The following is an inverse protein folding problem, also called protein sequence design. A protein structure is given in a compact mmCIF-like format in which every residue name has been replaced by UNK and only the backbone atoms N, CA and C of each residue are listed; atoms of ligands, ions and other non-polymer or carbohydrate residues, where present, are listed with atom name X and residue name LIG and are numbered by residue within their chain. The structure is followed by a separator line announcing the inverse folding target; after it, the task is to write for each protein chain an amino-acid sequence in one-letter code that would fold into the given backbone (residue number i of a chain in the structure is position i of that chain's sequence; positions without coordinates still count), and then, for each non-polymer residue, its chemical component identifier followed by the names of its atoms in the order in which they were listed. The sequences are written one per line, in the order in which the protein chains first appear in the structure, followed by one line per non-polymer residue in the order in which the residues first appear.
data_IF_462577718426
#
_entry.id   IF_462577718426
#
_cell.length_a   1.000
_cell.length_b   1.000
_cell.length_c   1.000
_cell.angle_alpha   90.00
_cell.angle_beta   90.00
_cell.angle_gamma   90.00
#
_symmetry.space_group_name_H-M   'P 1'
#
loop_
_entity.id
_entity.type
_entity.pdbx_description
1 polymer ?
#
# COMPACT_ATOMS: atom_id res chain seq x y z
N UNK A 1 -9.21 12.90 -0.69
CA UNK A 1 -7.91 11.86 0.00
C UNK A 1 -7.33 11.87 1.43
N UNK A 2 -6.58 13.26 1.20
CA UNK A 2 -6.29 14.14 2.44
C UNK A 2 -6.69 13.95 3.40
N UNK A 3 -7.71 14.59 3.28
CA UNK A 3 -8.55 15.12 4.59
C UNK A 3 -9.32 14.03 5.34
N UNK A 4 -9.31 13.30 4.46
CA UNK A 4 -10.08 11.71 4.80
C UNK A 4 -8.72 10.58 6.02
N UNK A 5 -7.83 11.08 5.31
CA UNK A 5 -6.48 10.53 6.34
C UNK A 5 -6.25 11.06 7.41
N UNK A 6 -6.13 12.60 7.42
CA UNK A 6 -6.21 13.50 8.38
C UNK A 6 -7.15 13.47 9.68
N UNK A 7 -8.25 12.99 8.77
CA UNK A 7 -9.30 12.71 10.48
C UNK A 7 -8.88 10.92 10.97
N UNK A 8 -8.31 10.02 10.49
CA UNK A 8 -7.85 8.72 10.38
C UNK A 8 -6.74 8.83 11.55
N UNK A 9 -5.77 9.98 11.31
CA UNK A 9 -4.81 10.23 12.06
C UNK A 9 -5.42 10.80 13.46
N UNK A 10 -6.09 11.49 13.45
CA UNK A 10 -6.66 11.98 14.71
C UNK A 10 -7.57 10.63 15.35
N UNK A 11 -6.33 10.42 16.85
CA UNK A 11 -7.12 9.28 17.85
C UNK A 11 -8.80 9.66 18.25
N UNK A 12 -9.59 8.95 17.81
CA UNK A 12 -11.32 9.01 18.55
C UNK A 12 -11.76 7.67 19.44
N UNK A 13 -12.08 8.24 20.10
CA UNK A 13 -12.56 6.85 20.55
C UNK A 13 -14.32 5.80 19.84
N UNK A 14 -14.12 4.49 20.50
CA UNK A 14 -14.86 3.72 19.89
C UNK A 14 -16.24 3.79 19.98
N UNK A 15 -16.66 4.91 19.94
CA UNK A 15 -17.96 5.45 19.84
C UNK A 15 -18.69 5.55 18.73
N UNK A 16 -20.06 6.06 18.83
CA UNK A 16 -21.07 5.94 17.70
C UNK A 16 -20.81 7.30 17.25
N UNK A 17 -19.59 8.74 17.47
CA UNK A 17 -19.11 9.32 16.94
C UNK A 17 -17.77 8.95 15.97
N UNK A 18 -16.75 8.26 16.44
CA UNK A 18 -16.02 8.02 16.06
C UNK A 18 -15.85 6.60 15.35
N UNK A 19 -17.18 6.38 15.29
CA UNK A 19 -17.75 5.56 13.65
C UNK A 19 -18.03 5.98 12.82
N UNK A 20 -18.94 7.32 12.88
CA UNK A 20 -19.49 7.54 11.96
C UNK A 20 -18.02 8.70 11.58
N UNK A 21 -17.07 9.20 12.17
CA UNK A 21 -15.97 10.19 12.00
C UNK A 21 -15.28 9.07 10.77
N UNK A 22 -15.07 7.36 11.23
CA UNK A 22 -13.65 6.53 10.16
C UNK A 22 -14.91 6.54 8.97
N UNK A 23 -16.37 6.35 8.96
CA UNK A 23 -16.99 5.92 7.75
C UNK A 23 -16.46 7.51 6.84
N UNK A 24 -17.14 8.22 7.60
CA UNK A 24 -16.84 9.90 6.54
C UNK A 24 -15.47 10.00 6.20
N UNK A 25 -14.40 9.27 6.76
CA UNK A 25 -13.15 9.55 6.40
C UNK A 25 -12.79 8.68 5.03
N UNK A 26 -13.44 7.31 5.54
CA UNK A 26 -13.14 6.23 4.39
C UNK A 26 -14.22 6.44 2.84
N UNK A 27 -15.42 7.30 3.34
CA UNK A 27 -15.93 7.96 1.92
C UNK A 27 -15.09 8.52 1.50
N UNK A 28 -14.47 10.01 2.02
CA UNK A 28 -13.53 11.20 1.75
C UNK A 28 -12.15 10.16 1.02
N UNK A 29 -11.56 9.43 1.37
CA UNK A 29 -10.44 8.48 0.88
C UNK A 29 -11.34 8.16 -0.26
N UNK A 30 -12.34 7.42 -0.46
CA UNK A 30 -12.87 6.25 -1.77
C UNK A 30 -12.87 7.71 -2.88
N UNK A 31 -13.89 8.62 -2.63
CA UNK A 31 -14.34 9.44 -3.71
C UNK A 31 -12.90 10.21 -3.87
N UNK A 32 -11.86 10.35 -3.17
CA UNK A 32 -10.72 11.17 -3.36
C UNK A 32 -9.77 10.29 -4.22
N UNK A 33 -9.85 9.05 -4.14
CA UNK A 33 -8.94 7.90 -5.34
C UNK A 33 -9.54 7.47 -6.37
N UNK A 34 -11.09 7.64 -6.28
CA UNK A 34 -11.81 7.83 -7.61
C UNK A 34 -11.26 9.17 -8.29
N UNK A 35 -11.76 10.29 -7.73
CA UNK A 35 -11.08 11.52 -8.72
C UNK A 35 -9.62 11.26 -9.20
N UNK A 36 -8.48 11.07 -8.40
CA UNK A 36 -7.14 10.66 -8.30
C UNK A 36 -6.65 9.91 -9.85
N UNK A 37 -7.19 8.68 -9.53
CA UNK A 37 -6.30 7.39 -10.13
C UNK A 37 -7.21 7.54 -11.96
N UNK A 38 -8.03 8.28 -12.31
CA UNK A 38 -8.66 8.25 -13.94
C UNK A 38 -7.78 9.59 -14.35
N UNK A 39 -7.51 10.29 -13.79
CA UNK A 39 -6.83 11.90 -14.04
C UNK A 39 -6.07 11.74 -14.27
N UNK A 40 -5.02 10.98 -13.09
CA UNK A 40 -3.38 11.19 -13.41
C UNK A 40 -2.62 10.51 -14.61
N UNK A 41 -3.73 8.88 -14.87
CA UNK A 41 -3.03 8.15 -16.34
C UNK A 41 -3.15 9.29 -17.56
N UNK A 42 -4.31 10.14 -17.50
CA UNK A 42 -4.81 10.88 -18.63
C UNK A 42 -3.26 12.43 -18.88
N UNK A 43 -3.25 12.33 -17.23
CA UNK A 43 -2.17 13.44 -16.97
C UNK A 43 -0.67 12.77 -17.80
N UNK A 44 -0.56 11.63 -17.31
CA UNK A 44 0.64 11.08 -18.12
C UNK A 44 0.42 10.69 -19.43
N UNK A 45 -0.21 10.84 -19.96
CA UNK A 45 -0.76 10.85 -21.70
C UNK A 45 -0.18 11.58 -22.21
N UNK A 46 -0.84 12.94 -21.66
CA UNK A 46 -0.66 14.34 -22.02
C UNK A 46 0.51 14.75 -22.20
N UNK A 47 1.50 14.49 -21.46
CA UNK A 47 2.84 14.84 -21.30
C UNK A 47 3.88 14.11 -22.51
N UNK A 48 3.29 12.80 -23.53
CA UNK A 48 3.77 12.41 -24.50
C UNK A 48 2.75 12.61 -25.75
N UNK A 49 2.01 13.29 -25.36
CA UNK A 49 1.09 13.42 -26.81
C UNK A 49 1.94 14.26 -28.14
N UNK A 50 3.10 15.13 -27.76
CA UNK A 50 3.06 15.83 -28.48
C UNK A 50 4.53 14.70 -29.84
N UNK A 51 4.38 15.44 -31.11
CA UNK A 51 4.86 13.95 -31.99
C UNK A 51 6.28 13.82 -31.65
N UNK A 52 7.11 14.53 -31.06
CA UNK A 52 8.35 15.04 -30.35
C UNK A 52 8.40 13.69 -29.48
N UNK A 53 7.37 13.55 -27.99
CA UNK A 53 7.42 12.32 -27.47
C UNK A 53 6.95 11.17 -27.50
N UNK A 54 5.99 11.30 -28.97
CA UNK A 54 5.02 10.15 -29.31
C UNK A 54 6.11 8.79 -28.93
N UNK A 55 7.02 8.72 -29.17
CA UNK A 55 7.62 7.40 -29.38
C UNK A 55 7.96 6.82 -27.63
N UNK A 56 7.92 7.67 -26.78
CA UNK A 56 8.10 7.47 -25.49
C UNK A 56 7.45 7.04 -24.80
N UNK A 57 5.85 6.96 -25.10
CA UNK A 57 4.68 7.21 -24.45
C UNK A 57 4.68 6.03 -23.61
N UNK A 58 4.86 4.53 -24.17
CA UNK A 58 5.11 3.05 -23.77
C UNK A 58 5.65 3.03 -22.54
N UNK A 59 7.42 3.38 -22.47
CA UNK A 59 8.12 3.73 -21.70
C UNK A 59 7.91 4.26 -20.68
N UNK A 60 7.27 5.09 -20.81
CA UNK A 60 6.77 6.11 -19.96
C UNK A 60 5.57 5.57 -18.93
N UNK A 61 4.58 5.12 -19.74
CA UNK A 61 3.58 4.53 -18.77
C UNK A 61 4.26 3.09 -18.24
N UNK A 62 5.12 2.29 -18.68
CA UNK A 62 5.84 0.85 -18.31
C UNK A 62 6.19 1.64 -16.92
N UNK A 63 7.41 2.92 -17.22
CA UNK A 63 7.95 3.43 -15.60
C UNK A 63 7.08 3.55 -14.96
N UNK A 64 5.80 4.43 -14.92
CA UNK A 64 4.58 4.64 -13.94
C UNK A 64 4.26 3.44 -13.26
N UNK A 65 4.02 2.50 -13.77
CA UNK A 65 3.56 1.28 -13.51
C UNK A 65 4.51 0.77 -12.29
N UNK A 66 5.82 0.63 -12.97
CA UNK A 66 6.95 0.23 -12.26
C UNK A 66 6.68 1.07 -10.80
N UNK A 67 6.28 2.45 -10.73
CA UNK A 67 6.82 3.19 -9.90
C UNK A 67 5.65 2.99 -8.32
N UNK A 68 4.58 2.54 -9.20
CA UNK A 68 3.56 1.84 -8.24
C UNK A 68 3.79 0.76 -7.44
N UNK A 69 4.20 -0.04 -8.26
CA UNK A 69 4.48 -1.86 -7.65
C UNK A 69 5.91 -1.74 -6.69
N UNK A 70 6.69 -0.56 -7.16
CA UNK A 70 7.99 -0.34 -5.72
C UNK A 70 7.17 0.27 -4.78
N UNK A 71 6.11 1.34 -5.15
CA UNK A 71 5.55 1.98 -3.83
C UNK A 71 4.60 0.73 -3.13
N UNK A 72 4.11 -0.52 -3.76
CA UNK A 72 3.31 -1.36 -3.07
C UNK A 72 4.22 -2.45 -2.12
N UNK A 73 5.55 -2.73 -2.53
CA UNK A 73 6.61 -2.87 -1.84
C UNK A 73 6.91 -2.81 -0.87
N UNK A 74 7.13 -1.43 -0.90
CA UNK A 74 7.68 -0.70 0.68
C UNK A 74 6.69 -0.47 1.40
N UNK A 75 5.57 -0.20 0.95
CA UNK A 75 4.25 0.10 1.95
C UNK A 75 3.86 -0.83 3.08
N UNK A 76 3.83 -2.31 3.13
CA UNK A 76 3.98 -2.84 3.98
C UNK A 76 4.47 -2.82 4.68
N UNK A 77 5.99 -2.89 4.27
CA UNK A 77 7.46 -2.45 5.79
C UNK A 77 7.26 -1.26 6.27
N UNK A 78 6.83 -0.41 5.93
CA UNK A 78 6.71 1.20 6.56
C UNK A 78 5.45 0.95 7.65
N UNK A 79 4.56 0.07 6.99
CA UNK A 79 3.33 0.06 8.16
C UNK A 79 3.77 -0.89 9.06
N UNK A 80 4.73 -1.86 8.57
CA UNK A 80 4.75 -2.83 10.07
C UNK A 80 5.75 -2.07 10.98
N UNK A 81 6.89 -1.32 10.19
CA UNK A 81 7.75 -0.27 11.41
C UNK A 81 6.86 0.50 11.77
N UNK A 82 6.11 1.58 11.15
CA UNK A 82 5.26 2.11 12.35
C UNK A 82 4.30 1.39 13.74
N UNK A 83 3.57 0.43 13.24
CA UNK A 83 3.52 -0.44 14.20
C UNK A 83 4.62 -0.59 15.31
N UNK A 84 5.31 -1.26 15.15
CA UNK A 84 6.45 -2.04 15.77
C UNK A 84 6.90 -0.82 16.48
N UNK A 85 7.26 0.42 15.76
CA UNK A 85 7.87 1.95 16.75
C UNK A 85 7.03 2.27 17.84
N UNK A 86 5.23 2.29 17.80
CA UNK A 86 4.48 3.00 18.54
C UNK A 86 4.26 1.69 20.12
N UNK A 87 4.32 0.32 19.39
CA UNK A 87 4.09 -0.75 20.30
C UNK A 87 4.87 -1.27 21.14
N UNK A 88 6.32 -1.22 20.46
CA UNK A 88 7.90 -1.19 21.42
C UNK A 88 8.09 -0.18 22.37
N UNK A 89 7.47 1.07 22.40
CA UNK A 89 7.50 2.17 23.32
C UNK A 89 6.27 1.77 24.32
N UNK A 90 5.44 0.96 24.19
CA UNK A 90 4.71 0.46 25.07
C UNK A 90 5.04 -1.05 25.79
N UNK A 91 6.59 -1.66 25.32
CA UNK A 91 6.42 -2.58 25.42
C UNK A 91 6.08 -4.11 24.86
N UNK A 92 5.31 -3.80 23.71
CA UNK A 92 4.52 -4.58 22.91
C UNK A 92 5.52 -5.01 21.82
N UNK A 93 5.42 -6.08 21.39
CA UNK A 93 5.53 -6.81 20.42
C UNK A 93 4.10 -7.06 19.57
N UNK A 94 4.48 -6.62 18.03
CA UNK A 94 2.78 -7.34 17.19
C UNK A 94 2.72 -8.38 16.98
N UNK A 95 0.89 -8.62 17.77
CA UNK A 95 0.98 -10.22 17.37
C UNK A 95 -0.67 -9.96 16.78
N UNK A 96 -0.76 -10.90 15.48
CA UNK A 96 -2.05 -10.60 14.86
C UNK A 96 -3.17 -11.66 15.79
N UNK A 97 -2.93 -12.11 16.39
CA UNK A 97 -4.02 -13.07 17.18
C UNK A 97 -4.97 -11.64 18.42
N UNK A 98 -3.42 -11.49 18.91
CA UNK A 98 -4.30 -10.26 19.91
C UNK A 98 -5.50 -9.43 19.78
N UNK A 99 -5.41 -8.77 18.94
CA UNK A 99 -6.61 -7.37 18.75
C UNK A 99 -7.96 -8.26 18.86
N UNK A 100 -8.08 -9.72 18.12
CA UNK A 100 -8.54 -10.15 17.67
C UNK A 100 -9.47 -11.04 19.21
N UNK A 101 -8.91 -11.54 19.91
CA UNK A 101 -8.91 -11.93 21.17
C UNK A 101 -9.42 -11.08 22.22
N UNK A 102 -8.52 -10.00 22.09
CA UNK A 102 -8.64 -8.88 22.67
C UNK A 102 -10.71 -8.22 23.17
N UNK A 103 -10.63 -8.01 21.86
CA UNK A 103 -12.37 -7.62 21.55
C UNK A 103 -13.06 -8.67 22.25
N UNK A 104 -12.78 -10.41 21.44
CA UNK A 104 -13.75 -11.26 21.84
C UNK A 104 -13.88 -11.20 23.64
N UNK A 105 -12.82 -10.71 24.42
CA UNK A 105 -12.70 -10.65 25.95
C UNK A 105 -13.55 -9.68 25.99
N UNK A 106 -12.98 -8.81 25.95
CA UNK A 106 -13.81 -7.07 26.46
C UNK A 106 -14.95 -7.33 26.05
N UNK A 107 -15.51 -8.07 24.57
CA UNK A 107 -17.04 -7.80 24.62
C UNK A 107 -17.57 -9.32 25.45
N UNK A 108 -16.92 -9.85 26.08
CA UNK A 108 -17.76 -11.00 26.64
C UNK A 108 -18.09 -12.53 25.94
N UNK A 109 -17.69 -11.61 24.51
CA UNK A 109 -17.88 -13.49 23.76
C UNK A 109 -16.41 -14.45 23.47
N UNK A 110 -15.39 -14.17 24.07
CA UNK A 110 -14.66 -14.91 24.14
C UNK A 110 -14.33 -16.83 24.41
N UNK A 111 -14.19 -17.48 23.49
CA UNK A 111 -14.63 -18.64 23.77
C UNK A 111 -12.75 -19.16 25.21
N UNK A 112 -13.27 -20.52 25.76
CA UNK A 112 -12.91 -21.02 27.11
C UNK A 112 -11.46 -21.06 25.81
N UNK A 113 -10.84 -22.07 24.57
CA UNK A 113 -9.92 -21.70 23.93
C UNK A 113 -8.93 -20.93 24.22
N UNK A 114 -9.54 -19.39 23.54
CA UNK A 114 -9.56 -18.29 23.18
C UNK A 114 -8.73 -17.43 24.39
N UNK A 115 -9.39 -17.64 25.36
CA UNK A 115 -9.17 -17.01 26.85
C UNK A 115 -7.40 -17.89 26.75
N UNK A 116 -7.47 -18.85 27.00
CA UNK A 116 -6.03 -19.42 27.39
C UNK A 116 -5.03 -19.51 26.24
N UNK A 117 -5.28 -18.85 25.42
CA UNK A 117 -4.29 -18.16 24.17
C UNK A 117 -3.94 -17.13 24.45
N UNK A 118 -5.30 -16.09 24.80
CA UNK A 118 -4.87 -14.80 25.46
C UNK A 118 -4.14 -14.62 26.39
N UNK A 119 -4.03 -15.61 27.54
CA UNK A 119 -3.24 -15.42 29.18
C UNK A 119 -1.82 -15.88 28.05
N UNK A 120 -1.32 -16.58 27.36
CA UNK A 120 -0.54 -17.57 27.03
C UNK A 120 0.45 -16.26 26.12
N UNK A 121 -0.31 -15.30 25.15
CA UNK A 121 -0.04 -14.36 24.96
C UNK A 121 0.12 -13.10 25.97
N UNK A 122 -0.38 -12.84 26.43
CA UNK A 122 -0.27 -11.19 27.62
C UNK A 122 1.06 -11.88 28.40
N UNK A 123 1.35 -13.34 28.86
CA UNK A 123 2.37 -13.37 29.29
C UNK A 123 3.75 -13.13 28.43
N UNK A 124 3.68 -14.01 26.87
CA UNK A 124 4.34 -13.70 26.13
C UNK A 124 5.10 -11.88 25.89
N UNK A 125 4.15 -10.99 26.09
CA UNK A 125 3.98 -9.63 26.19
C UNK A 125 4.70 -9.30 27.47
N UNK A 126 5.17 -9.73 28.27
CA UNK A 126 5.69 -9.62 29.36
C UNK A 126 5.10 -8.84 30.54
N UNK A 127 3.28 -8.37 30.10
CA UNK A 127 2.68 -7.76 30.71
C UNK A 127 2.06 -8.32 32.04
N UNK A 128 2.40 -7.67 33.28
CA UNK A 128 2.16 -8.40 34.55
C UNK A 128 0.79 -7.69 35.21
N UNK A 129 0.02 -6.69 34.39
CA UNK A 129 -1.51 -6.05 35.06
C UNK A 129 -2.55 -6.93 34.28
N UNK A 130 -3.62 -7.02 34.90
CA UNK A 130 -4.90 -7.45 34.82
C UNK A 130 -4.80 -7.70 33.21
N UNK A 131 -6.20 -8.97 32.80
CA UNK A 131 -6.31 -9.19 31.42
C UNK A 131 -7.11 -8.15 31.05
N UNK A 132 -8.14 -7.48 31.68
CA UNK A 132 -9.15 -6.10 30.85
C UNK A 132 -8.24 -4.73 30.37
N UNK A 133 -6.40 -4.56 30.94
CA UNK A 133 -6.06 -3.47 31.11
C UNK A 133 -4.58 -4.06 29.92
N UNK A 134 -4.63 -4.90 30.24
CA UNK A 134 -3.64 -5.89 28.86
C UNK A 134 -4.59 -5.68 27.23
N UNK A 135 -5.49 -6.18 27.72
CA UNK A 135 -6.91 -5.87 26.21
C UNK A 135 -6.43 -4.73 25.69
N UNK A 136 -7.04 -3.80 26.97
CA UNK A 136 -7.64 -2.25 26.28
C UNK A 136 -6.34 -1.29 26.35
N UNK A 137 -5.01 -1.41 26.73
CA UNK A 137 -3.88 -1.16 26.55
C UNK A 137 -3.33 -1.35 24.86
N UNK A 138 -3.66 -2.70 24.66
CA UNK A 138 -2.97 -3.39 23.51
C UNK A 138 -3.93 -2.48 22.31
N UNK A 139 -4.90 -2.40 22.74
CA UNK A 139 -5.97 -2.34 21.51
C UNK A 139 -5.59 -0.72 21.14
N UNK A 140 -5.47 0.42 22.53
CA UNK A 140 -5.14 1.72 22.56
C UNK A 140 -4.21 2.04 21.55
N UNK A 141 -3.03 1.05 21.70
CA UNK A 141 -1.33 1.25 21.24
C UNK A 141 -1.54 1.38 19.78
N UNK A 142 -2.22 -0.40 19.55
CA UNK A 142 -2.38 -0.43 18.39
C UNK A 142 -2.95 0.30 17.09
N UNK A 143 -4.28 0.79 17.87
CA UNK A 143 -4.88 2.10 17.33
C UNK A 143 -4.19 3.63 16.89
N UNK A 144 -3.21 3.90 18.09
CA UNK A 144 -2.62 4.75 18.03
C UNK A 144 -1.58 4.99 16.80
N UNK A 145 -1.04 3.44 16.91
CA UNK A 145 0.11 3.00 15.60
C UNK A 145 -0.87 3.50 14.05
N UNK A 146 -2.00 2.89 14.52
CA UNK A 146 -2.86 3.14 12.67
C UNK A 146 -2.98 4.31 12.46
N UNK A 147 -2.80 5.35 13.30
CA UNK A 147 -3.21 6.48 13.58
C UNK A 147 -2.04 7.50 13.19
N UNK A 148 -0.75 7.28 13.42
CA UNK A 148 0.34 7.68 13.09
C UNK A 148 0.88 7.12 11.72
N UNK A 149 -0.06 5.93 11.17
CA UNK A 149 0.25 5.50 9.76
C UNK A 149 -0.32 6.17 8.89
N UNK A 150 -1.20 6.72 9.64
CA UNK A 150 -2.56 8.29 8.48
C UNK A 150 -1.76 9.22 8.47
N UNK A 151 -0.75 9.69 9.58
CA UNK A 151 -0.45 10.94 9.54
C UNK A 151 0.81 11.17 8.67
N UNK A 152 1.64 9.55 8.62
CA UNK A 152 2.86 9.26 7.77
C UNK A 152 2.40 9.60 6.25
N UNK A 153 0.81 9.02 6.07
CA UNK A 153 0.65 9.36 4.63
C UNK A 153 -0.13 10.86 4.20
N UNK A 154 -0.39 11.55 5.21
CA UNK A 154 -0.56 13.07 4.99
C UNK A 154 0.35 13.36 4.27
N UNK A 155 1.92 13.34 5.12
CA UNK A 155 3.30 13.93 5.19
C UNK A 155 3.66 13.65 3.65
N UNK A 156 3.26 12.24 3.28
CA UNK A 156 3.76 11.96 2.31
C UNK A 156 3.09 12.44 1.24
N UNK A 157 1.87 12.69 1.48
CA UNK A 157 0.88 13.69 0.11
C UNK A 157 1.39 15.01 -0.04
N UNK A 158 1.80 15.76 1.57
CA UNK A 158 2.28 17.19 1.25
C UNK A 158 3.61 16.99 0.72
N UNK A 159 4.52 16.09 0.44
CA UNK A 159 6.14 15.96 -0.09
C UNK A 159 5.30 16.12 -1.59
N UNK A 160 4.55 14.77 -1.84
CA UNK A 160 4.14 14.62 -3.43
C UNK A 160 3.75 15.77 -3.73
N UNK A 161 2.89 16.29 -3.37
CA UNK A 161 2.31 18.02 -3.75
C UNK A 161 3.70 19.33 -3.82
N UNK A 162 4.23 18.99 -2.91
CA UNK A 162 5.69 20.00 -3.14
C UNK A 162 6.91 19.65 -4.35
N UNK A 163 6.63 18.34 -4.44
CA UNK A 163 7.65 17.81 -5.22
C UNK A 163 6.90 18.32 -7.11
N UNK A 164 5.71 17.84 -6.90
CA UNK A 164 4.55 18.07 -8.08
C UNK A 164 4.73 19.61 -8.45
N UNK A 165 4.64 20.50 -7.15
CA UNK A 165 4.47 22.13 -7.67
C UNK A 165 5.60 22.47 -8.19
N UNK A 166 7.08 21.75 -7.05
CA UNK A 166 8.30 22.45 -7.59
C UNK A 166 9.09 21.73 -9.12
N UNK A 167 8.63 20.77 -9.68
CA UNK A 167 8.93 20.20 -10.93
C UNK A 167 8.15 20.78 -12.03
N UNK A 168 7.01 21.52 -11.83
CA UNK A 168 5.82 21.98 -12.59
C UNK A 168 6.38 22.96 -13.80
N UNK A 169 7.64 23.22 -13.89
CA UNK A 169 8.61 24.29 -14.78
C UNK A 169 8.77 23.43 -15.72
N UNK A 170 9.22 21.91 -15.68
CA UNK A 170 9.58 20.88 -16.52
C UNK A 170 8.53 20.30 -17.33
N UNK A 171 6.93 20.32 -16.86
CA UNK A 171 6.02 19.81 -16.70
C UNK A 171 4.90 20.47 -17.88
N UNK A 172 5.37 21.76 -17.68
CA UNK A 172 4.15 23.09 -18.28
C UNK A 172 3.76 22.92 -19.45
N UNK A 173 4.62 22.12 -21.12
CA UNK A 173 4.10 21.75 -21.92
C UNK A 173 3.05 20.52 -21.95
N UNK A 174 2.85 20.53 -20.85
CA UNK A 174 1.67 19.74 -20.12
C UNK A 174 0.83 19.50 -20.04
N UNK A 175 0.95 20.56 -18.84
CA UNK A 175 -0.57 21.35 -18.97
C UNK A 175 -1.59 22.00 -19.65
N UNK A 176 -1.50 21.38 -21.26
CA UNK A 176 -2.53 21.88 -21.66
C UNK A 176 -3.65 21.32 -21.06
N UNK A 177 -4.44 22.35 -20.50
CA UNK A 177 -5.82 21.77 -20.04
C UNK A 177 -6.91 23.24 -19.92
N UNK A 178 -6.52 24.36 -20.44
CA UNK A 178 -7.44 25.57 -20.25
C UNK A 178 -7.46 26.62 -21.36
N UNK A 179 -6.35 26.72 -21.95
CA UNK A 179 -5.99 27.98 -23.58
C UNK A 179 -5.88 27.10 -24.57
N UNK A 180 -5.74 25.98 -24.95
CA UNK A 180 -6.30 25.59 -26.51
C UNK A 180 -7.52 24.61 -26.19
N UNK A 181 -8.30 24.56 -25.16
CA UNK A 181 -9.65 24.20 -25.51
C UNK A 181 -10.24 25.07 -26.28
N UNK A 182 -9.75 26.34 -25.66
CA UNK A 182 -10.54 27.28 -26.51
C UNK A 182 -10.12 27.99 -27.91
N UNK A 183 -9.01 27.35 -28.48
CA UNK A 183 -8.53 27.86 -29.70
C UNK A 183 -8.68 26.55 -30.79
N UNK A 184 -9.06 25.30 -30.67
CA UNK A 184 -9.86 24.47 -31.06
C UNK A 184 -10.95 23.97 -31.49
N UNK A 185 -11.85 24.96 -31.72
CA UNK A 185 -12.80 25.02 -32.00
C UNK A 185 -13.25 24.68 -33.34
N UNK A 186 -12.80 23.67 -34.04
CA UNK A 186 -12.32 22.75 -35.27
C UNK A 186 -12.27 21.90 -34.87
N UNK A 187 -13.13 20.82 -33.89
CA UNK A 187 -12.97 19.51 -33.65
C UNK A 187 -14.56 19.33 -34.22
N UNK A 188 -15.53 19.56 -34.84
CA UNK A 188 -16.63 18.87 -35.07
C UNK A 188 -16.96 17.65 -34.76
N UNK A 189 -16.79 17.57 -33.39
CA UNK A 189 -17.60 16.82 -32.37
C UNK A 189 -19.10 16.89 -32.69
N UNK A 190 -20.06 15.88 -32.91
CA UNK A 190 -20.70 16.43 -32.72
C UNK A 190 -21.54 16.35 -31.44
N UNK A 191 -22.11 17.72 -31.23
CA UNK A 191 -22.45 17.74 -30.03
C UNK A 191 -23.74 16.98 -29.84
N UNK A 192 -23.43 16.22 -28.47
CA UNK A 192 -24.17 14.77 -28.30
C UNK A 192 -25.79 16.08 -27.66
N UNK A 193 -26.82 15.57 -28.51
CA UNK A 193 -28.36 16.28 -28.19
C UNK A 193 -28.47 16.13 -26.45
N UNK A 194 -29.17 16.85 -26.10
CA UNK A 194 -29.73 16.63 -24.37
C UNK A 194 -29.62 15.37 -24.09
N UNK A 195 -30.47 14.97 -25.06
CA UNK A 195 -31.11 13.22 -25.15
C UNK A 195 -30.18 12.37 -24.78
N UNK A 196 -29.43 12.61 -26.00
CA UNK A 196 -28.03 11.08 -26.05
C UNK A 196 -27.48 11.47 -24.83
N UNK A 197 -27.01 12.62 -24.36
CA UNK A 197 -26.39 12.52 -23.12
C UNK A 197 -26.87 12.13 -21.67
N UNK A 198 -28.43 12.26 -21.91
CA UNK A 198 -28.99 11.59 -20.76
C UNK A 198 -29.25 10.21 -20.91
N UNK A 199 -29.56 9.21 -21.76
CA UNK A 199 -29.38 8.18 -22.41
C UNK A 199 -28.16 7.92 -22.19
N UNK A 200 -26.39 8.15 -22.22
CA UNK A 200 -25.72 7.86 -22.04
C UNK A 200 -25.26 7.80 -20.19
N UNK A 201 -25.62 9.05 -19.90
CA UNK A 201 -25.13 9.09 -18.37
C UNK A 201 -25.66 8.19 -17.67
N UNK A 202 -27.62 7.69 -17.99
CA UNK A 202 -28.39 6.71 -17.10
C UNK A 202 -27.79 5.75 -17.66
N UNK A 203 -27.36 5.19 -18.60
CA UNK A 203 -26.59 3.91 -18.96
C UNK A 203 -24.99 3.70 -17.86
N UNK A 204 -24.71 4.51 -18.40
CA UNK A 204 -23.52 4.78 -17.27
C UNK A 204 -24.19 4.55 -15.32
N UNK A 205 -24.82 5.45 -15.30
CA UNK A 205 -25.29 4.89 -14.03
C UNK A 205 -25.72 3.55 -13.47
N UNK A 206 -26.69 2.74 -14.49
CA UNK A 206 -26.79 1.41 -14.66
C UNK A 206 -25.69 0.63 -14.96
N UNK A 207 -24.73 0.33 -15.32
CA UNK A 207 -23.31 -0.19 -15.60
C UNK A 207 -22.77 0.02 -14.14
N UNK A 208 -22.09 1.50 -13.51
CA UNK A 208 -22.08 1.63 -12.35
C UNK A 208 -22.71 1.05 -11.35
N UNK A 209 -24.10 0.72 -11.34
CA UNK A 209 -24.60 0.03 -10.14
C UNK A 209 -24.42 -1.48 -10.61
N UNK A 210 -24.28 -2.12 -11.53
CA UNK A 210 -24.06 -3.25 -11.44
C UNK A 210 -22.35 -3.78 -11.19
N UNK A 211 -21.55 -2.78 -11.59
CA UNK A 211 -20.06 -2.83 -11.42
C UNK A 211 -19.72 -2.69 -10.06
N UNK A 212 -20.36 -2.20 -9.03
CA UNK A 212 -20.80 -1.86 -7.77
C UNK A 212 -20.82 -3.38 -6.82
N UNK A 213 -21.95 -3.89 -7.29
CA UNK A 213 -21.96 -5.73 -6.70
C UNK A 213 -20.86 -6.61 -7.42
N UNK A 214 -20.42 -6.57 -8.23
CA UNK A 214 -19.22 -6.85 -9.22
C UNK A 214 -18.24 -7.06 -8.08
N UNK A 215 -17.70 -5.84 -7.96
CA UNK A 215 -16.39 -5.21 -7.61
C UNK A 215 -16.62 -5.83 -5.56
N UNK A 216 -17.76 -5.53 -5.28
CA UNK A 216 -18.44 -6.23 -3.62
C UNK A 216 -18.28 -7.16 -3.68
N UNK A 217 -18.43 -8.40 -3.99
CA UNK A 217 -18.09 -9.48 -4.14
C UNK A 217 -16.69 -10.10 -4.86
N UNK A 218 -15.82 -9.31 -5.54
CA UNK A 218 -14.81 -9.81 -6.25
C UNK A 218 -14.01 -9.19 -4.94
N UNK A 219 -13.89 -8.42 -4.13
CA UNK A 219 -13.52 -7.85 -3.15
C UNK A 219 -13.00 -8.67 -1.91
N UNK A 220 -14.83 -9.22 -1.51
CA UNK A 220 -15.09 -10.20 -0.70
C UNK A 220 -14.16 -11.76 -0.65
N UNK A 221 -14.08 -12.25 -2.22
CA UNK A 221 -13.16 -13.44 -2.03
C UNK A 221 -11.63 -13.48 -1.51
N UNK A 222 -11.23 -12.22 -1.99
CA UNK A 222 -10.00 -11.23 -1.34
C UNK A 222 -10.00 -11.63 0.37
N UNK A 223 -10.88 -11.57 1.33
CA UNK A 223 -10.88 -11.61 2.49
C UNK A 223 -10.38 -13.14 2.65
N UNK A 224 -11.47 -14.06 2.24
CA UNK A 224 -11.28 -15.43 2.41
C UNK A 224 -9.87 -16.42 2.16
N UNK A 225 -9.35 -15.80 1.08
CA UNK A 225 -7.80 -16.01 1.12
C UNK A 225 -6.88 -15.63 1.98
N UNK A 226 -6.95 -14.28 2.07
CA UNK A 226 -6.50 -13.58 3.69
C UNK A 226 -7.02 -14.90 5.43
N UNK A 227 -7.86 -15.29 5.65
CA UNK A 227 -8.28 -16.00 6.46
C UNK A 227 -7.84 -17.38 5.78
N UNK A 228 -7.88 -17.77 4.97
CA UNK A 228 -7.24 -19.21 4.87
C UNK A 228 -5.34 -19.16 4.79
N UNK A 229 -5.18 -18.09 4.47
CA UNK A 229 -3.22 -17.71 5.02
C UNK A 229 -3.36 -17.94 6.45
N UNK A 230 -4.15 -17.14 7.16
CA UNK A 230 -4.20 -17.11 8.50
C UNK A 230 -4.20 -18.36 9.53
N UNK A 231 -5.00 -19.18 8.42
CA UNK A 231 -5.53 -20.81 9.31
C UNK A 231 -5.03 -21.77 9.30
N UNK A 232 -4.34 -21.91 7.40
CA UNK A 232 -4.30 -22.80 6.87
C UNK A 232 -2.76 -22.83 6.68
N UNK A 233 -2.08 -21.54 6.91
CA UNK A 233 -0.65 -21.43 5.96
C UNK A 233 0.87 -21.59 7.31
N UNK A 234 1.65 -21.51 7.39
CA UNK A 234 2.83 -21.75 8.13
C UNK A 234 2.42 -19.96 8.29
N UNK A 235 2.78 -20.12 9.79
CA UNK A 235 3.14 -18.29 9.91
C UNK A 235 4.71 -18.10 10.43
N UNK A 236 5.34 -19.34 9.59
CA UNK A 236 6.89 -18.71 10.06
C UNK A 236 7.80 -19.70 8.94
N UNK A 237 8.59 -18.71 8.26
CA UNK A 237 9.44 -19.10 7.36
C UNK A 237 10.92 -19.46 7.74
N UNK A 238 11.76 -20.47 7.80
CA UNK A 238 12.66 -21.00 8.12
C UNK A 238 13.87 -21.44 6.88
N UNK A 239 15.08 -21.35 7.06
CA UNK A 239 16.17 -21.61 5.75
C UNK A 239 16.12 -20.57 4.93
N UNK A 240 16.63 -20.48 4.00
CA UNK A 240 16.66 -19.77 2.57
C UNK A 240 15.83 -19.01 2.30
N UNK A 241 14.49 -19.22 2.64
CA UNK A 241 13.46 -18.51 1.78
C UNK A 241 13.36 -17.11 2.60
N UNK A 242 13.69 -17.14 4.18
CA UNK A 242 13.64 -15.80 5.16
C UNK A 242 14.45 -14.69 4.55
N UNK A 243 15.34 -14.91 3.12
CA UNK A 243 16.00 -13.67 2.76
C UNK A 243 14.72 -12.93 1.72
N UNK A 244 13.67 -13.99 1.33
CA UNK A 244 12.91 -13.25 0.27
C UNK A 244 11.59 -12.68 1.01
N UNK A 245 11.67 -12.44 2.43
CA UNK A 245 10.82 -11.58 3.31
C UNK A 245 11.06 -10.48 4.04
N UNK A 246 12.64 -10.23 3.31
CA UNK A 246 12.44 -8.88 3.88
C UNK A 246 13.03 -7.82 2.46
N UNK A 247 12.56 -6.63 2.92
CA UNK A 247 12.22 -5.66 1.85
C UNK A 247 13.43 -5.42 0.68
N UNK A 248 14.86 -5.55 1.69
CA UNK A 248 16.02 -4.90 1.30
C UNK A 248 17.01 -6.04 0.32
N UNK A 249 16.45 -7.13 1.27
CA UNK A 249 17.08 -8.66 0.48
C UNK A 249 16.35 -8.41 -0.70
N UNK A 250 15.64 -8.08 -0.61
CA UNK A 250 14.28 -8.17 -2.36
C UNK A 250 14.98 -7.11 -2.99
N UNK A 251 15.03 -6.13 -2.71
CA UNK A 251 15.90 -4.96 -3.24
C UNK A 251 17.62 -5.49 -4.16
N UNK A 252 17.90 -6.12 -3.25
CA UNK A 252 19.77 -6.78 -3.13
C UNK A 252 19.46 -7.44 -4.95
N UNK A 253 18.58 -9.58 -4.44
CA UNK A 253 18.07 -9.96 -5.31
C UNK A 253 18.17 -9.57 -6.63
N UNK A 254 17.10 -8.35 -6.38
CA UNK A 254 16.45 -7.50 -8.00
C UNK A 254 17.76 -6.62 -8.81
N UNK A 255 19.23 -6.00 -7.74
CA UNK A 255 19.83 -5.34 -8.12
C UNK A 255 21.01 -6.36 -8.55
N UNK A 256 21.15 -7.53 -7.79
CA UNK A 256 21.74 -9.35 -8.27
C UNK A 256 21.42 -9.56 -9.82
N UNK A 257 19.97 -9.49 -10.12
CA UNK A 257 19.68 -9.90 -10.87
C UNK A 257 19.68 -9.16 -12.30
N UNK A 258 19.46 -8.03 -12.24
CA UNK A 258 19.52 -7.03 -13.47
C UNK A 258 20.98 -6.92 -13.40
N UNK A 259 22.09 -6.77 -12.63
CA UNK A 259 23.20 -6.40 -12.66
C UNK A 259 23.87 -8.04 -13.07
N UNK A 260 23.17 -9.21 -12.99
CA UNK A 260 23.63 -10.60 -13.85
C UNK A 260 23.21 -10.22 -15.54
N UNK A 261 22.54 -9.89 -15.76
CA UNK A 261 21.92 -9.93 -17.22
C UNK A 261 22.43 -8.78 -17.67
N UNK A 262 22.86 -7.70 -17.49
CA UNK A 262 23.79 -6.32 -17.62
C UNK A 262 25.58 -7.17 -17.90
N UNK A 263 25.81 -7.91 -17.45
CA UNK A 263 27.13 -8.34 -17.20
C UNK A 263 27.42 -9.19 -18.46
N UNK A 264 26.32 -9.99 -18.84
CA UNK A 264 26.62 -10.72 -20.02
C UNK A 264 25.81 -10.08 -21.23
N UNK A 265 25.00 -8.75 -21.32
CA UNK A 265 24.21 -8.14 -22.35
C UNK A 265 25.20 -7.29 -22.40
N UNK A 266 26.06 -6.05 -21.47
CA UNK A 266 27.08 -4.96 -21.65
C UNK A 266 28.04 -5.35 -22.38
N UNK A 267 27.81 -4.18 -23.88
CA UNK A 267 29.19 -4.21 -24.65
C UNK A 267 30.02 -3.49 -24.71
N UNK A 268 30.21 -2.68 -23.26
CA UNK A 268 31.12 -2.16 -22.84
C UNK A 268 32.02 -2.71 -21.37
N UNK A 269 33.36 -2.64 -21.25
CA UNK A 269 34.31 -3.30 -20.18
C UNK A 269 33.97 -2.63 -19.03
N UNK A 270 33.62 -1.62 -19.19
CA UNK A 270 33.60 -0.53 -17.87
C UNK A 270 32.16 -1.18 -17.27
N UNK A 271 31.03 -0.96 -18.30
CA UNK A 271 29.54 -1.51 -17.51
C UNK A 271 29.34 -2.77 -16.88
N UNK A 272 30.48 -4.13 -17.50
CA UNK A 272 30.51 -5.16 -16.96
C UNK A 272 31.63 -5.05 -15.72
N UNK A 273 32.08 -4.55 -15.67
CA UNK A 273 32.95 -4.00 -13.63
C UNK A 273 32.25 -3.76 -13.03
N UNK A 274 31.25 -2.74 -13.94
CA UNK A 274 30.25 -1.99 -12.48
C UNK A 274 29.47 -3.37 -12.31
N UNK A 275 28.73 -4.08 -12.91
CA UNK A 275 27.93 -4.77 -12.96
C UNK A 275 28.28 -5.69 -12.37
N UNK A 276 29.41 -6.08 -12.79
CA UNK A 276 30.32 -7.87 -11.75
C UNK A 276 30.36 -7.14 -10.13
N UNK A 277 30.65 -5.88 -9.99
CA UNK A 277 30.60 -5.40 -8.60
C UNK A 277 29.66 -5.41 -8.04
N UNK A 278 28.66 -4.93 -8.71
CA UNK A 278 27.33 -4.74 -7.89
C UNK A 278 26.74 -5.93 -7.81
N UNK A 279 27.15 -6.99 -8.54
CA UNK A 279 26.32 -8.42 -8.25
C UNK A 279 26.94 -8.98 -7.34
N UNK A 280 28.30 -8.91 -7.38
CA UNK A 280 29.27 -9.49 -5.94
C UNK A 280 29.05 -8.97 -4.44
N UNK A 281 28.85 -7.75 -4.50
CA UNK A 281 28.46 -6.59 -3.38
C UNK A 281 27.15 -7.22 -3.17
N UNK A 282 26.19 -7.65 -4.01
CA UNK A 282 24.79 -8.03 -3.66
C UNK A 282 24.77 -9.21 -3.01
N UNK A 283 25.50 -10.06 -3.73
CA UNK A 283 25.89 -11.36 -2.99
C UNK A 283 26.18 -11.69 -1.42
N UNK A 284 27.48 -10.88 -1.00
CA UNK A 284 28.13 -10.41 0.25
C UNK A 284 27.26 -10.02 0.85
N UNK A 285 26.25 -8.48 0.76
CA UNK A 285 25.37 -8.01 1.58
C UNK A 285 24.81 -9.62 1.91
N UNK A 286 23.73 -10.11 0.81
CA UNK A 286 22.51 -11.22 1.18
C UNK A 286 23.36 -12.26 2.09
N UNK A 287 24.25 -12.63 1.64
CA UNK A 287 25.03 -13.49 2.36
C UNK A 287 24.94 -13.18 3.93
N UNK A 288 25.53 -11.59 4.84
CA UNK A 288 25.53 -11.47 5.53
C UNK A 288 24.20 -11.14 6.25
N UNK A 289 23.18 -10.58 5.93
CA UNK A 289 22.08 -10.70 6.05
C UNK A 289 21.66 -11.79 6.41
N UNK A 290 21.66 -12.49 5.93
CA UNK A 290 21.05 -14.20 6.04
C UNK A 290 21.45 -15.13 7.26
N UNK A 291 22.98 -14.59 7.78
CA UNK A 291 23.24 -15.31 9.09
C UNK A 291 23.03 -14.19 10.01
N UNK A 292 22.83 -12.82 9.61
CA UNK A 292 22.42 -11.67 10.90
C UNK A 292 20.37 -12.00 10.83
N UNK A 293 20.24 -12.93 10.11
CA UNK A 293 18.37 -13.02 10.21
C UNK A 293 18.36 -13.97 11.58
N UNK A 294 16.97 -13.72 12.44
CA UNK A 294 16.34 -14.45 13.37
C UNK A 294 16.43 -15.92 12.67
N UNK A 295 16.49 -17.41 13.07
CA UNK A 295 16.68 -18.17 12.35
C UNK A 295 14.84 -18.62 11.68
N UNK A 296 14.15 -18.12 12.34
CA UNK A 296 12.16 -18.35 12.00
C UNK A 296 12.30 -16.70 11.81
N UNK A 297 11.28 -16.40 10.90
CA UNK A 297 10.71 -15.39 10.60
C UNK A 297 9.26 -15.33 10.93
N UNK A 298 8.10 -14.57 11.48
CA UNK A 298 7.10 -14.55 11.34
C UNK A 298 6.04 -14.34 10.25
N UNK A 299 5.39 -15.03 9.47
CA UNK A 299 4.87 -14.07 8.41
C UNK A 299 2.89 -14.00 8.55
N UNK A 300 3.73 -12.61 8.39
CA UNK A 300 2.02 -11.61 8.66
C UNK A 300 1.21 -12.05 7.59
N UNK A 301 -0.23 -11.92 7.30
CA UNK A 301 -0.98 -12.21 6.43
C UNK A 301 -1.19 -10.74 5.50
N UNK A 302 -0.36 -9.50 6.44
CA UNK A 302 -0.52 -8.79 5.33
C UNK A 302 0.89 -8.35 4.43
N UNK A 303 2.04 -9.30 4.96
CA UNK A 303 2.88 -9.65 3.97
C UNK A 303 2.64 -9.54 2.85
N UNK A 304 2.03 -10.60 2.41
CA UNK A 304 1.03 -11.39 1.09
C UNK A 304 0.39 -10.15 0.30
N UNK A 305 0.22 -8.87 1.07
CA UNK A 305 -0.61 -8.39 0.00
C UNK A 305 0.15 -7.82 -0.68
N UNK A 306 1.70 -7.23 -0.67
CA UNK A 306 2.50 -7.13 -1.89
C UNK A 306 2.72 -7.98 -2.72
N UNK A 307 1.88 -9.35 -2.96
CA UNK A 307 1.80 -10.23 -3.77
C UNK A 307 0.67 -10.28 -4.33
N UNK A 308 -0.29 -8.99 -3.87
CA UNK A 308 -1.90 -9.11 -4.71
C UNK A 308 -2.11 -7.63 -5.76
N UNK A 309 -1.47 -8.57 -6.93
CA UNK A 309 -1.36 -7.31 -7.97
C UNK A 309 -2.80 -6.84 -8.85
N UNK A 310 -4.02 -6.98 -7.55
CA UNK A 310 -5.38 -6.22 -8.58
C UNK A 310 -5.27 -4.90 -6.73
N UNK A 311 -3.67 -4.51 -6.57
CA UNK A 311 -4.01 -3.14 -5.96
C UNK A 311 -4.09 -2.08 -6.54
#
# INVERSE_FOLDING_TARGET
MFVGYLLLAIPTAANSTGKMMMLGALFLIACGTGFFKGNLQVMVGNLYDSPEYSSKRDTAFSLFYMAINVGALFAPTAATKMTNYVLSGAGFTYNAQIPSLAHQFLNGTIKPEGSAALEGLKAAQGFTGDMASFCSTYIEKLSEAYNYGFAVACISLIASMAIYLGCRSMYKHADYNSKQAKTSNNHNEPELTPEQTKQRIVALLLVFAVVIFFWMAFHQNGLTMTFFARDYTTQYVTGINRIGFDVWNLVLIIIAVYGGFSLFQSKTGKAKIISGVAVLASLIILAGNYYAMDDTIEILPQIFQQFNHSS
#
